data_IF_803014526419
#
_entry.id   IF_803014526419
#
_cell.length_a   1.000
_cell.length_b   1.000
_cell.length_c   1.000
_cell.angle_alpha   90.00
_cell.angle_beta   90.00
_cell.angle_gamma   90.00
#
_symmetry.space_group_name_H-M   'P 1'
#
loop_
_entity.id
_entity.type
_entity.pdbx_description
1 polymer ?
#
# COMPACT_ATOMS: atom_id res chain seq x y z
N UNK A 1 31.65 33.13 16.52
CA UNK A 1 30.68 31.63 16.71
C UNK A 1 29.55 32.99 16.97
N UNK A 2 28.82 33.25 15.95
CA UNK A 2 27.62 33.77 16.08
C UNK A 2 26.51 32.87 16.06
N UNK A 3 25.48 32.78 17.20
CA UNK A 3 24.51 31.78 16.91
C UNK A 3 23.49 32.48 15.98
N UNK A 4 23.13 31.25 14.97
CA UNK A 4 22.06 31.48 13.53
C UNK A 4 21.23 31.87 13.98
N UNK A 5 20.56 31.64 15.31
CA UNK A 5 18.93 32.45 15.96
C UNK A 5 19.15 33.61 16.11
N UNK A 6 20.41 34.40 16.45
CA UNK A 6 20.78 35.79 16.15
C UNK A 6 20.71 36.42 15.38
N UNK A 7 21.38 35.89 13.91
CA UNK A 7 20.83 36.37 12.68
C UNK A 7 19.87 36.14 11.66
N UNK A 8 18.96 35.38 12.38
CA UNK A 8 17.47 35.54 11.96
C UNK A 8 16.38 36.25 12.32
N UNK A 9 16.82 36.52 13.86
CA UNK A 9 16.05 37.86 14.56
C UNK A 9 16.41 39.45 14.09
N UNK A 10 17.56 39.45 13.46
CA UNK A 10 17.93 40.68 13.15
C UNK A 10 17.54 40.77 11.76
N UNK A 11 17.16 39.84 10.53
CA UNK A 11 16.29 39.76 9.31
C UNK A 11 15.10 39.46 9.18
N UNK A 12 14.19 40.11 10.43
CA UNK A 12 12.78 39.93 10.49
C UNK A 12 11.82 40.96 9.67
N UNK A 13 13.00 41.92 9.72
CA UNK A 13 12.34 43.50 8.90
C UNK A 13 11.94 43.26 7.22
N UNK A 14 10.82 43.42 7.29
CA UNK A 14 9.93 43.10 5.81
C UNK A 14 10.94 43.60 4.72
N UNK A 15 11.95 44.09 4.23
CA UNK A 15 12.84 45.14 3.44
C UNK A 15 14.06 43.79 2.83
N UNK A 16 14.11 43.16 4.55
CA UNK A 16 15.53 42.04 4.44
C UNK A 16 15.28 40.54 3.82
N UNK A 17 13.88 40.03 3.52
CA UNK A 17 13.65 38.60 3.20
C UNK A 17 14.28 37.92 1.89
N UNK A 18 14.60 39.25 1.09
CA UNK A 18 15.25 38.56 -0.02
C UNK A 18 16.92 38.53 -0.25
N UNK A 19 17.14 39.39 1.18
CA UNK A 19 18.80 38.82 1.28
C UNK A 19 18.52 37.55 2.31
N UNK A 20 18.00 37.11 3.33
CA UNK A 20 17.40 36.26 4.25
C UNK A 20 17.53 34.93 2.77
N UNK A 21 16.52 34.89 2.09
CA UNK A 21 16.40 34.09 1.21
C UNK A 21 18.16 33.70 0.37
N UNK A 22 18.63 34.66 0.08
CA UNK A 22 20.01 34.53 -0.95
C UNK A 22 20.97 33.73 0.39
N UNK A 23 20.77 34.56 1.67
CA UNK A 23 21.86 33.99 2.51
C UNK A 23 21.34 32.30 3.08
N UNK A 24 20.17 31.81 2.55
CA UNK A 24 19.90 30.72 3.31
C UNK A 24 20.04 29.44 1.80
N UNK A 25 19.32 30.44 0.59
CA UNK A 25 20.22 30.02 -0.28
C UNK A 25 21.82 29.29 -0.44
N UNK A 26 22.42 30.39 -0.63
CA UNK A 26 23.97 30.51 -0.62
C UNK A 26 24.37 29.34 0.78
N UNK A 27 23.90 28.92 1.91
CA UNK A 27 24.41 28.24 2.72
C UNK A 27 23.66 26.76 2.41
N UNK A 28 22.53 26.72 1.71
CA UNK A 28 22.39 25.36 0.82
C UNK A 28 23.10 24.85 -0.12
N UNK A 29 23.51 25.75 -1.15
CA UNK A 29 24.65 25.53 -2.02
C UNK A 29 26.02 25.03 -1.58
N UNK A 30 26.31 25.57 -0.24
CA UNK A 30 27.73 25.08 0.39
C UNK A 30 27.44 24.18 1.68
N UNK A 31 26.55 23.58 1.63
CA UNK A 31 26.06 22.37 2.37
C UNK A 31 25.91 22.29 3.83
N UNK A 32 26.24 24.06 4.16
CA UNK A 32 26.27 24.28 5.71
C UNK A 32 24.94 24.68 5.98
N UNK A 33 23.71 24.06 5.67
CA UNK A 33 22.31 24.15 6.14
C UNK A 33 21.82 23.39 6.95
N UNK A 34 21.02 24.17 7.90
CA UNK A 34 20.66 23.47 9.02
C UNK A 34 19.29 23.43 9.10
N UNK A 35 18.33 22.45 9.75
CA UNK A 35 17.09 21.85 9.43
C UNK A 35 16.23 23.17 9.74
N UNK A 36 16.94 24.35 10.79
CA UNK A 36 16.28 25.29 11.03
C UNK A 36 15.91 26.32 9.63
N UNK A 37 17.18 26.14 9.27
CA UNK A 37 17.66 27.30 7.78
C UNK A 37 16.84 26.59 6.71
N UNK A 38 16.47 25.22 6.17
CA UNK A 38 15.72 24.92 5.45
C UNK A 38 14.04 25.32 6.22
N UNK A 39 13.76 25.17 6.78
CA UNK A 39 12.21 25.70 7.40
C UNK A 39 12.04 26.57 7.48
N UNK A 40 13.05 27.44 7.72
CA UNK A 40 12.95 29.24 7.82
C UNK A 40 12.44 29.67 6.05
N UNK A 41 13.28 29.10 5.31
CA UNK A 41 13.54 29.29 3.70
C UNK A 41 11.86 28.57 3.13
N UNK A 42 11.66 27.60 3.19
CA UNK A 42 10.44 26.93 3.32
C UNK A 42 9.27 27.37 3.59
N UNK A 43 9.35 28.00 4.58
CA UNK A 43 7.77 28.70 5.20
C UNK A 43 7.47 30.45 4.98
N UNK A 44 8.62 30.79 4.04
CA UNK A 44 8.81 32.78 3.83
C UNK A 44 8.44 32.71 2.53
N UNK A 45 9.17 32.03 1.31
CA UNK A 45 9.05 32.40 0.31
C UNK A 45 7.40 31.76 -0.47
N UNK A 46 6.44 32.61 -0.52
CA UNK A 46 5.39 32.60 -1.82
C UNK A 46 5.12 32.22 -3.10
N UNK A 47 7.05 32.33 -3.52
CA UNK A 47 6.88 32.41 -5.13
C UNK A 47 7.55 31.14 -5.75
N UNK A 48 6.37 30.63 -6.67
CA UNK A 48 6.53 29.13 -7.34
C UNK A 48 8.12 28.25 -6.72
N UNK A 49 7.66 27.48 -5.16
CA UNK A 49 8.01 26.45 -4.86
C UNK A 49 7.63 25.31 -5.10
N UNK A 50 8.39 24.45 -5.97
CA UNK A 50 8.48 23.06 -6.55
C UNK A 50 8.37 21.92 -5.84
N UNK A 51 7.78 21.65 -4.97
CA UNK A 51 7.14 20.55 -3.82
C UNK A 51 7.78 19.95 -4.19
N UNK A 52 7.91 19.36 -5.07
CA UNK A 52 8.25 17.47 -5.89
C UNK A 52 10.37 17.80 -5.70
N UNK A 53 10.77 18.88 -6.18
CA UNK A 53 11.98 19.02 -6.13
C UNK A 53 12.37 19.25 -4.49
N UNK A 54 11.63 20.00 -3.92
CA UNK A 54 11.93 20.12 -2.16
C UNK A 54 11.98 18.65 -1.66
N UNK A 55 10.98 18.15 -2.01
CA UNK A 55 10.83 16.43 -1.43
C UNK A 55 11.77 15.50 -1.85
N UNK A 56 12.55 15.74 -3.06
CA UNK A 56 13.33 14.90 -3.58
C UNK A 56 14.66 15.49 -2.38
N UNK A 57 15.06 16.16 -2.30
CA UNK A 57 15.98 16.81 -1.77
C UNK A 57 15.97 16.38 0.14
N UNK A 58 15.08 16.54 0.10
CA UNK A 58 14.51 16.50 1.86
C UNK A 58 14.55 14.83 2.28
N UNK A 59 14.29 14.02 1.03
CA UNK A 59 13.71 12.61 1.42
C UNK A 59 15.39 12.01 1.96
N UNK A 60 16.52 12.55 1.57
CA UNK A 60 17.81 12.01 2.10
C UNK A 60 18.23 12.29 3.57
N UNK A 61 18.23 13.53 3.61
CA UNK A 61 18.93 13.93 4.91
C UNK A 61 17.68 14.37 5.65
N UNK A 62 16.93 14.45 5.31
CA UNK A 62 15.63 15.18 6.63
C UNK A 62 14.10 14.77 6.03
N UNK A 63 13.70 13.39 6.82
CA UNK A 63 12.68 12.53 6.38
C UNK A 63 11.87 12.72 6.97
N UNK A 64 12.16 13.53 8.70
CA UNK A 64 11.05 14.31 9.47
C UNK A 64 10.53 15.06 8.76
N UNK A 65 10.81 16.07 7.82
CA UNK A 65 10.73 17.37 8.25
C UNK A 65 9.88 17.29 5.77
N UNK A 66 10.81 16.28 5.30
CA UNK A 66 9.82 15.65 4.33
C UNK A 66 8.80 15.37 4.26
N UNK A 67 8.44 14.57 5.59
CA UNK A 67 7.16 13.76 5.53
C UNK A 67 6.32 15.32 5.78
N UNK A 68 6.49 16.19 6.53
CA UNK A 68 5.83 17.16 7.72
C UNK A 68 5.27 17.84 6.06
N UNK A 69 6.08 18.38 5.34
CA UNK A 69 6.23 19.16 3.56
C UNK A 69 5.37 18.20 3.11
N UNK A 70 4.89 17.50 3.15
CA UNK A 70 4.40 16.46 1.88
C UNK A 70 2.24 16.13 2.18
N UNK A 71 3.08 16.20 3.86
CA UNK A 71 1.28 16.32 4.22
C UNK A 71 0.54 17.77 4.40
N UNK A 72 1.58 18.58 4.66
CA UNK A 72 1.07 19.88 4.41
C UNK A 72 0.47 20.50 2.68
N UNK A 73 1.06 20.06 1.96
CA UNK A 73 0.97 20.49 0.53
C UNK A 73 -0.12 18.81 0.09
N UNK A 74 -0.48 17.95 0.35
CA UNK A 74 -1.41 17.05 -0.09
C UNK A 74 -0.97 16.34 -0.64
N UNK A 75 0.80 16.15 -0.60
CA UNK A 75 1.59 15.20 -1.82
C UNK A 75 1.39 13.68 -1.36
N UNK A 76 0.48 12.99 -1.51
CA UNK A 76 0.00 11.75 -0.59
C UNK A 76 1.38 10.66 -0.96
N UNK A 77 1.27 10.37 -2.44
CA UNK A 77 2.06 9.87 -3.31
C UNK A 77 3.74 9.90 -2.76
N UNK A 78 4.18 11.34 -2.44
CA UNK A 78 5.58 11.33 -1.51
C UNK A 78 5.53 11.01 -0.15
N UNK A 79 4.41 11.20 0.18
CA UNK A 79 4.51 11.07 1.50
C UNK A 79 4.81 9.31 2.13
N UNK A 80 3.76 8.84 1.45
CA UNK A 80 3.70 7.13 1.52
C UNK A 80 5.43 6.58 0.53
N UNK A 81 5.86 7.09 -0.73
CA UNK A 81 7.45 7.14 -0.78
C UNK A 81 8.23 7.26 0.43
N UNK A 82 8.42 8.66 0.98
CA UNK A 82 9.14 8.76 2.20
C UNK A 82 9.44 7.72 3.50
N UNK A 83 8.05 7.21 3.23
CA UNK A 83 8.03 5.96 4.35
C UNK A 83 8.42 4.45 3.86
N UNK A 84 7.98 4.38 2.90
CA UNK A 84 7.61 2.74 2.43
C UNK A 84 9.39 2.48 1.28
N UNK A 85 9.48 3.53 0.50
CA UNK A 85 10.67 3.11 -0.33
C UNK A 85 11.62 3.02 0.35
N UNK A 86 11.84 2.94 1.69
CA UNK A 86 13.76 2.53 1.77
C UNK A 86 13.24 1.27 2.66
N UNK A 87 11.85 0.31 2.41
CA UNK A 87 11.54 -1.29 3.66
C UNK A 87 11.35 -1.89 1.91
N UNK A 88 12.50 -2.41 2.13
CA UNK A 88 13.32 -3.46 1.08
C UNK A 88 13.29 -4.93 1.77
N UNK A 89 13.58 -4.97 2.80
CA UNK A 89 14.03 -6.21 4.00
C UNK A 89 12.53 -7.12 4.82
N UNK A 90 12.49 -8.55 4.37
CA UNK A 90 11.35 -9.18 5.09
C UNK A 90 11.31 -8.59 6.69
N UNK A 91 12.80 -8.74 7.28
CA UNK A 91 12.74 -8.27 8.76
C UNK A 91 12.64 -7.08 8.79
N UNK A 92 11.76 -6.49 9.75
CA UNK A 92 11.87 -5.09 10.11
C UNK A 92 12.60 -4.56 11.69
N UNK A 93 12.89 -3.74 11.51
CA UNK A 93 13.33 -2.81 12.62
C UNK A 93 11.70 -2.56 13.38
N UNK A 94 11.88 -2.33 14.92
CA UNK A 94 10.37 -1.46 15.45
C UNK A 94 10.25 -0.22 14.92
N UNK A 95 11.01 0.45 14.55
CA UNK A 95 10.88 1.80 13.65
C UNK A 95 10.41 1.74 12.19
N UNK A 96 10.80 0.68 11.53
CA UNK A 96 10.15 0.21 10.02
C UNK A 96 8.90 -0.12 10.33
N UNK A 97 8.37 -0.85 11.52
CA UNK A 97 6.96 -1.27 11.28
C UNK A 97 6.48 0.00 11.66
N UNK A 98 6.79 0.80 12.67
CA UNK A 98 5.98 1.87 12.86
C UNK A 98 5.62 2.70 11.71
N UNK A 99 6.69 2.64 10.81
CA UNK A 99 5.86 3.53 9.66
C UNK A 99 5.69 2.64 8.76
N UNK A 100 5.42 1.36 8.66
CA UNK A 100 4.53 0.76 7.63
C UNK A 100 2.91 1.12 8.51
N UNK A 101 2.64 0.67 9.43
CA UNK A 101 1.34 0.77 10.35
C UNK A 101 1.05 2.58 10.06
N UNK A 102 1.69 3.56 10.16
CA UNK A 102 1.66 4.93 10.05
C UNK A 102 1.37 5.28 8.55
N UNK A 103 2.06 4.40 7.72
CA UNK A 103 1.47 4.24 6.14
C UNK A 103 0.27 4.19 6.17
N UNK A 104 -0.72 2.60 6.58
CA UNK A 104 -1.46 2.15 6.41
C UNK A 104 -2.23 2.73 6.74
N UNK A 105 -2.11 3.46 7.97
CA UNK A 105 -3.47 4.36 8.51
C UNK A 105 -3.67 5.59 7.56
N UNK A 106 -2.59 6.55 7.89
CA UNK A 106 -2.81 7.20 6.41
C UNK A 106 -2.73 7.14 5.20
N UNK A 107 -2.80 6.06 4.25
CA UNK A 107 -3.87 5.80 3.60
C UNK A 107 -5.41 5.52 3.68
N UNK A 108 -5.53 4.45 4.36
CA UNK A 108 -7.30 4.44 5.50
C UNK A 108 -7.57 6.06 5.23
N UNK A 109 -7.08 7.25 5.71
CA UNK A 109 -7.94 8.67 5.52
C UNK A 109 -7.72 9.26 4.44
N UNK A 110 -7.07 8.84 3.39
CA UNK A 110 -7.65 9.59 2.10
C UNK A 110 -8.79 9.27 1.39
N UNK A 111 -8.95 10.20 0.36
CA UNK A 111 -10.03 9.73 -0.68
C UNK A 111 -9.81 8.29 -1.09
N UNK A 112 -10.96 7.95 -1.93
CA UNK A 112 -11.21 6.69 -2.41
C UNK A 112 -10.14 6.49 -4.29
N UNK A 113 -10.27 7.49 -4.35
CA UNK A 113 -8.77 7.36 -5.76
C UNK A 113 -7.33 7.61 -5.55
N UNK A 114 -7.15 8.33 -4.34
CA UNK A 114 -5.65 8.57 -3.39
C UNK A 114 -5.69 7.46 -3.11
N UNK A 115 -6.22 6.94 -2.18
CA UNK A 115 -5.89 4.78 -1.69
C UNK A 115 -6.04 4.44 -2.53
N UNK A 116 -5.89 4.12 -3.93
CA UNK A 116 -6.73 3.38 -4.93
C UNK A 116 -5.03 3.19 -5.54
N UNK A 117 -4.76 4.70 -5.63
CA UNK A 117 -3.75 4.58 -6.76
C UNK A 117 -2.20 4.30 -5.78
N UNK A 118 -2.48 4.45 -4.55
CA UNK A 118 -0.96 4.44 -3.43
C UNK A 118 -1.08 3.09 -3.45
N UNK A 119 -2.26 2.04 -3.05
CA UNK A 119 -2.36 0.60 -3.06
C UNK A 119 -1.86 0.18 -3.80
N UNK A 120 -2.04 0.21 -5.01
CA UNK A 120 -1.24 -0.20 -6.69
C UNK A 120 -0.25 -0.37 -6.24
N UNK A 121 0.93 0.80 -5.44
CA UNK A 121 2.12 1.28 -6.04
C UNK A 121 2.73 0.55 -4.78
N UNK A 122 2.53 0.59 -3.37
CA UNK A 122 3.01 0.14 -2.47
C UNK A 122 2.32 -1.08 -1.72
N UNK A 123 1.40 -1.29 -2.26
CA UNK A 123 0.33 -2.83 -1.75
C UNK A 123 1.17 -3.74 -1.28
N UNK A 124 2.58 -4.45 -2.28
CA UNK A 124 3.08 -5.39 -2.02
C UNK A 124 3.44 -5.19 -0.51
N UNK A 125 4.40 -4.24 -0.35
CA UNK A 125 5.34 -3.46 1.06
C UNK A 125 4.17 -3.86 2.18
N UNK A 126 3.12 -3.79 1.76
CA UNK A 126 2.28 -3.52 2.77
C UNK A 126 1.64 -4.56 3.00
N UNK A 127 1.12 -5.65 2.17
CA UNK A 127 1.01 -6.76 2.53
C UNK A 127 2.12 -7.96 3.09
N UNK A 128 2.65 -7.37 2.86
CA UNK A 128 4.17 -8.42 3.48
C UNK A 128 4.35 -8.21 4.76
N UNK A 129 4.64 -7.22 5.24
CA UNK A 129 4.76 -6.94 6.47
C UNK A 129 3.26 -6.41 7.43
N UNK A 130 2.11 -5.78 6.99
CA UNK A 130 0.78 -5.79 7.67
C UNK A 130 -0.25 -6.71 6.84
N UNK A 131 -0.08 -7.64 6.33
CA UNK A 131 -1.02 -8.56 5.55
C UNK A 131 -2.30 -8.44 5.92
N UNK A 132 -2.53 -8.54 7.65
CA UNK A 132 -4.31 -8.66 7.84
C UNK A 132 -4.82 -7.33 7.67
N UNK A 133 -4.21 -6.23 8.34
CA UNK A 133 -5.09 -4.61 8.39
C UNK A 133 -4.77 -4.32 6.56
N UNK A 134 -3.87 -4.52 6.12
CA UNK A 134 -3.55 -4.49 4.81
C UNK A 134 -4.98 -4.91 3.79
N UNK A 135 -5.46 -6.54 4.23
CA UNK A 135 -6.33 -7.24 3.64
C UNK A 135 -7.64 -6.88 3.46
N UNK A 136 -8.15 -6.16 5.09
CA UNK A 136 -8.99 -5.64 5.30
C UNK A 136 -9.47 -4.15 4.37
N UNK A 137 -8.48 -2.86 4.34
CA UNK A 137 -8.32 -2.26 3.94
C UNK A 137 -8.86 -2.62 2.49
N UNK A 138 -8.11 -3.41 1.43
CA UNK A 138 -8.76 -3.74 0.33
C UNK A 138 -9.85 -4.51 0.21
N UNK A 139 -10.37 -5.00 1.17
CA UNK A 139 -11.77 -5.51 1.01
C UNK A 139 -12.56 -4.32 1.09
N UNK A 140 -12.50 -3.23 1.87
CA UNK A 140 -13.21 -2.31 2.06
C UNK A 140 -13.21 -1.42 0.46
N UNK A 141 -11.96 -1.45 -0.04
CA UNK A 141 -11.97 -0.62 -1.36
C UNK A 141 -12.54 -1.16 -2.43
N UNK A 142 -12.63 -2.34 -2.56
CA UNK A 142 -13.22 -3.44 -3.69
C UNK A 142 -14.94 -3.65 -3.47
N UNK A 143 -15.41 -3.27 -1.69
CA UNK A 143 -16.55 -3.56 -1.51
C UNK A 143 -17.57 -2.10 -1.67
N UNK A 144 -16.90 -1.05 -1.91
CA UNK A 144 -17.44 -0.26 -1.71
C UNK A 144 -18.03 0.49 -0.65
N UNK A 145 -17.12 0.10 0.68
CA UNK A 145 -17.25 0.55 1.84
C UNK A 145 -15.90 1.14 2.39
N UNK A 146 -15.57 1.64 1.75
CA UNK A 146 -14.16 2.25 1.89
C UNK A 146 -14.93 4.31 1.84
N UNK A 147 -15.01 4.44 3.29
CA UNK A 147 -15.61 6.37 3.74
C UNK A 147 -17.08 6.09 3.04
N UNK A 148 -17.82 7.32 2.24
CA UNK A 148 -18.44 7.51 1.72
C UNK A 148 -18.50 7.18 0.64
N UNK A 149 -17.16 6.97 -0.17
CA UNK A 149 -17.44 6.43 -1.58
C UNK A 149 -17.90 5.28 -2.50
N UNK A 150 -19.22 5.54 -3.00
CA UNK A 150 -19.83 4.50 -3.88
C UNK A 150 -18.85 3.51 -4.92
N UNK A 151 -17.48 3.88 -4.87
CA UNK A 151 -16.88 3.56 -6.21
C UNK A 151 -16.09 2.54 -5.56
N UNK A 152 -15.54 1.83 -6.55
CA UNK A 152 -15.61 0.38 -6.04
C UNK A 152 -14.13 0.32 -7.30
N UNK A 153 -12.58 -0.56 -6.39
CA UNK A 153 -11.68 -0.93 -7.25
C UNK A 153 -12.00 -2.09 -7.81
N UNK A 154 -11.17 -2.61 -8.88
CA UNK A 154 -11.71 -3.71 -9.41
C UNK A 154 -10.62 -4.62 -9.20
N UNK A 155 -10.73 -6.00 -7.67
CA UNK A 155 -10.03 -6.75 -7.45
C UNK A 155 -8.79 -7.43 -7.95
N UNK A 156 -8.96 -7.76 -9.34
CA UNK A 156 -7.87 -8.15 -10.36
C UNK A 156 -6.50 -7.18 -10.21
N UNK A 157 -6.51 -5.84 -9.85
CA UNK A 157 -5.82 -5.19 -9.96
C UNK A 157 -4.89 -5.42 -8.85
N UNK A 158 -5.36 -5.84 -7.64
CA UNK A 158 -4.59 -6.49 -6.30
C UNK A 158 -3.65 -7.88 -6.48
N UNK A 159 -3.86 -8.36 -7.30
CA UNK A 159 -4.05 -9.72 -7.34
C UNK A 159 -2.34 -10.38 -6.63
N UNK A 160 -1.52 -9.34 -8.01
CA UNK A 160 -0.23 -9.46 -7.33
C UNK A 160 0.56 -8.74 -6.65
N UNK A 161 -0.06 -8.34 -5.34
CA UNK A 161 0.55 -7.77 -4.16
C UNK A 161 0.48 -8.90 -3.37
N UNK A 162 -0.22 -10.09 -3.50
CA UNK A 162 0.03 -11.22 -2.50
C UNK A 162 0.40 -12.57 -2.79
N UNK A 163 2.01 -11.77 -3.97
CA UNK A 163 2.62 -13.01 -4.41
C UNK A 163 3.00 -13.81 -3.17
N UNK A 164 3.51 -13.87 -1.93
CA UNK A 164 3.92 -14.39 -1.08
C UNK A 164 2.82 -14.77 0.11
N UNK A 165 1.39 -14.78 0.13
CA UNK A 165 0.68 -14.33 1.16
C UNK A 165 -0.63 -15.23 0.22
N UNK A 166 -0.61 -16.29 0.21
CA UNK A 166 -1.79 -17.16 -0.35
C UNK A 166 -2.72 -17.18 0.72
N UNK A 167 -2.57 -17.48 1.88
CA UNK A 167 -3.28 -17.30 3.17
C UNK A 167 -4.55 -16.13 2.89
N UNK A 168 -3.83 -14.95 2.80
CA UNK A 168 -4.39 -13.54 2.90
C UNK A 168 -4.88 -13.46 1.15
N UNK A 169 -4.71 -13.77 0.26
CA UNK A 169 -5.31 -13.91 -1.16
C UNK A 169 -6.83 -14.73 -1.21
N UNK A 170 -6.71 -15.61 -0.85
CA UNK A 170 -7.92 -17.03 -0.30
C UNK A 170 -8.91 -15.74 0.58
N UNK A 171 -8.33 -15.45 1.57
CA UNK A 171 -9.50 -14.93 2.40
C UNK A 171 -9.84 -13.57 2.04
N UNK A 172 -9.53 -12.83 1.32
CA UNK A 172 -9.66 -11.42 -0.10
C UNK A 172 -10.53 -11.87 -1.04
N UNK A 173 -10.53 -12.89 -1.73
CA UNK A 173 -11.24 -13.39 -2.97
C UNK A 173 -12.47 -14.05 -2.63
N UNK A 174 -12.23 -15.51 -1.32
CA UNK A 174 -13.70 -15.23 -1.27
C UNK A 174 -14.52 -14.51 -0.47
N UNK A 175 -13.64 -13.53 0.58
CA UNK A 175 -14.87 -12.45 1.02
C UNK A 175 -15.17 -11.56 -0.65
N UNK A 176 -14.69 -11.13 -1.68
CA UNK A 176 -15.22 -10.73 -2.62
C UNK A 176 -16.32 -11.10 -3.28
N UNK A 177 -15.96 -12.59 -3.69
CA UNK A 177 -17.26 -13.48 -4.13
C UNK A 177 -18.39 -13.47 -3.14
N UNK A 178 -18.54 -13.35 -1.85
CA UNK A 178 -19.49 -13.17 -1.10
C UNK A 178 -20.55 -12.16 -0.87
N UNK A 179 -19.94 -11.07 -1.16
CA UNK A 179 -20.67 -9.62 -1.00
C UNK A 179 -20.47 -9.21 -2.27
N UNK A 180 -20.09 -9.76 -3.42
CA UNK A 180 -19.57 -8.49 -5.15
C UNK A 180 -19.99 -9.55 -6.03
N UNK A 181 -20.76 -9.35 -6.56
CA UNK A 181 -20.83 -10.08 -8.46
C UNK A 181 -19.76 -9.52 -8.72
N UNK A 182 -18.71 -10.55 -9.27
CA UNK A 182 -17.39 -10.12 -9.46
C UNK A 182 -17.75 -10.65 -11.45
N UNK A 183 -17.37 -9.68 -12.06
CA UNK A 183 -17.24 -9.30 -13.19
C UNK A 183 -16.51 -10.18 -14.37
N UNK A 184 -15.36 -9.86 -13.18
CA UNK A 184 -13.66 -10.09 -14.11
C UNK A 184 -13.11 -11.91 -13.77
N UNK A 185 -13.32 -12.64 -14.75
CA UNK A 185 -12.98 -14.21 -14.95
C UNK A 185 -12.06 -14.71 -14.32
N UNK A 186 -10.66 -13.44 -14.22
CA UNK A 186 -9.49 -13.78 -13.36
C UNK A 186 -9.92 -14.24 -12.18
N UNK A 187 -11.02 -13.35 -11.67
CA UNK A 187 -11.08 -13.86 -10.13
C UNK A 187 -11.41 -15.14 -9.81
N UNK A 188 -12.33 -15.56 -10.00
CA UNK A 188 -12.88 -16.87 -10.22
C UNK A 188 -12.05 -17.87 -10.78
N UNK A 189 -11.47 -17.96 -11.54
CA UNK A 189 -10.40 -18.56 -11.92
C UNK A 189 -9.48 -18.92 -11.08
N UNK A 190 -8.80 -17.61 -10.52
CA UNK A 190 -7.48 -17.40 -9.68
C UNK A 190 -7.98 -18.32 -8.49
N UNK A 191 -9.61 -18.10 -7.96
CA UNK A 191 -9.87 -18.55 -6.68
C UNK A 191 -10.30 -20.30 -6.71
N UNK A 192 -10.58 -20.79 -8.10
CA UNK A 192 -10.30 -22.28 -8.56
C UNK A 192 -9.45 -22.72 -8.17
N UNK A 193 -8.16 -22.26 -8.92
CA UNK A 193 -6.94 -22.92 -8.86
C UNK A 193 -6.71 -22.96 -7.42
N UNK A 194 -6.63 -21.87 -6.79
CA UNK A 194 -6.55 -21.63 -5.57
C UNK A 194 -7.27 -22.90 -4.43
N UNK A 195 -8.32 -23.31 -4.96
CA UNK A 195 -9.42 -24.53 -4.15
C UNK A 195 -8.84 -25.89 -4.68
N UNK A 196 -8.81 -26.29 -6.08
CA UNK A 196 -8.09 -27.11 -6.52
C UNK A 196 -6.11 -27.41 -6.29
N UNK A 197 -5.93 -26.38 -6.36
CA UNK A 197 -3.86 -26.37 -5.70
C UNK A 197 -3.98 -27.11 -4.13
N UNK A 198 -4.91 -26.76 -3.25
CA UNK A 198 -4.58 -27.34 -2.00
C UNK A 198 -5.69 -28.34 -1.90
N UNK A 199 -6.34 -29.22 -2.87
CA UNK A 199 -6.56 -30.72 -3.53
C UNK A 199 -5.80 -31.75 -3.73
N UNK A 200 -4.82 -30.89 -4.27
CA UNK A 200 -3.31 -31.78 -4.59
C UNK A 200 -1.97 -31.55 -3.34
N UNK A 201 -2.29 -30.27 -2.47
CA UNK A 201 -1.18 -30.21 -2.30
C UNK A 201 -1.07 -30.51 -0.46
N UNK A 202 -2.54 -31.00 -0.32
CA UNK A 202 -2.71 -31.42 1.77
C UNK A 202 -1.78 -32.25 1.67
N UNK A 203 -0.87 -31.85 2.99
CA UNK A 203 0.00 -32.92 3.97
C UNK A 203 -0.95 -34.10 4.26
N UNK A 204 -1.81 -33.65 3.88
CA UNK A 204 -3.13 -35.36 4.80
C UNK A 204 -2.98 -36.53 3.77
N UNK A 205 -2.74 -36.23 2.09
CA UNK A 205 -2.40 -37.30 1.52
C UNK A 205 -1.25 -38.34 1.89
N UNK A 206 -0.18 -37.74 2.32
CA UNK A 206 0.83 -38.45 3.04
C UNK A 206 1.02 -39.57 3.79
N UNK A 207 0.51 -38.90 5.14
CA UNK A 207 0.32 -39.62 6.14
C UNK A 207 -0.89 -39.25 7.10
N UNK A 208 -2.23 -39.36 6.96
CA UNK A 208 -3.33 -39.50 7.67
C UNK A 208 -4.00 -40.82 7.12
N UNK A 209 -4.73 -41.45 8.26
CA UNK A 209 -5.36 -42.85 8.32
C UNK A 209 -6.10 -42.89 6.67
N UNK A 210 -6.38 -44.40 6.40
CA UNK A 210 -7.31 -44.34 4.99
C UNK A 210 -8.92 -44.25 5.16
N UNK A 211 -9.60 -44.24 6.51
CA UNK A 211 -10.73 -43.70 6.89
C UNK A 211 -11.07 -42.38 6.71
N UNK A 212 -10.12 -41.29 6.49
CA UNK A 212 -10.43 -39.64 6.45
C UNK A 212 -10.24 -39.27 5.28
N UNK A 213 -9.21 -40.04 4.42
CA UNK A 213 -9.09 -39.90 2.88
C UNK A 213 -10.49 -39.32 2.18
N UNK A 214 -11.21 -40.42 1.90
CA UNK A 214 -12.73 -40.16 0.88
C UNK A 214 -13.23 -38.88 2.12
N UNK A 215 -13.34 -38.66 3.10
CA UNK A 215 -14.22 -37.80 3.65
C UNK A 215 -13.34 -36.30 2.96
N UNK A 216 -12.27 -36.12 2.43
CA UNK A 216 -11.65 -34.77 2.83
C UNK A 216 -11.47 -34.54 0.87
N UNK A 217 -11.41 -35.73 0.09
CA UNK A 217 -11.99 -35.32 -0.56
C UNK A 217 -13.46 -35.21 -1.41
N UNK A 218 -14.68 -35.42 -0.32
CA UNK A 218 -15.62 -35.38 -0.63
C UNK A 218 -15.96 -33.71 -0.29
N UNK A 219 -15.41 -33.26 0.71
CA UNK A 219 -15.34 -32.14 1.26
C UNK A 219 -14.47 -30.80 0.33
N UNK A 220 -13.50 -31.48 -0.32
CA UNK A 220 -12.78 -30.40 -1.53
C UNK A 220 -13.80 -30.26 -2.39
N UNK A 221 -13.97 -31.59 -3.49
CA UNK A 221 -15.67 -31.54 -4.03
C UNK A 221 -16.43 -30.69 -4.00
N UNK A 222 -16.99 -30.58 -2.75
CA UNK A 222 -18.14 -29.78 -2.34
C UNK A 222 -17.85 -28.33 -2.38
N UNK A 223 -16.59 -27.70 -1.69
CA UNK A 223 -16.05 -26.62 -2.16
C UNK A 223 -16.03 -26.24 -3.59
N UNK A 224 -15.57 -26.73 -4.25
CA UNK A 224 -15.33 -26.66 -5.75
C UNK A 224 -16.87 -26.65 -6.43
N UNK A 225 -17.62 -27.53 -6.02
CA UNK A 225 -19.20 -27.46 -6.35
C UNK A 225 -19.67 -26.11 -6.41
N UNK A 226 -19.85 -25.62 -4.68
CA UNK A 226 -19.95 -24.58 -4.54
C UNK A 226 -19.57 -23.41 -4.74
N UNK A 227 -18.59 -23.24 -5.08
CA UNK A 227 -17.48 -22.21 -6.07
C UNK A 227 -18.20 -21.98 -7.44
N UNK A 228 -18.17 -23.15 -8.17
CA UNK A 228 -18.88 -22.99 -9.91
C UNK A 228 -20.33 -22.96 -9.66
N UNK A 229 -21.04 -23.20 -8.67
CA UNK A 229 -22.75 -22.79 -8.56
C UNK A 229 -22.70 -21.34 -8.09
N UNK A 230 -22.17 -20.55 -8.02
CA UNK A 230 -22.35 -19.22 -7.71
C UNK A 230 -22.27 -18.27 -8.80
N UNK A 231 -23.51 -17.64 -8.33
CA UNK A 231 -23.85 -16.92 -9.66
C UNK A 231 -23.31 -15.78 -9.61
N UNK A 232 -22.42 -15.42 -8.70
CA UNK A 232 -21.72 -13.91 -8.76
C UNK A 232 -20.51 -13.83 -9.33
N UNK A 233 -19.92 -15.18 -9.29
CA UNK A 233 -18.54 -15.23 -9.86
C UNK A 233 -18.60 -15.92 -11.42
N UNK A 234 -17.97 -14.65 -12.27
CA UNK A 234 -17.51 -15.85 -13.67
C UNK A 234 -16.28 -16.71 -13.81
N UNK A 235 -16.34 -17.24 -14.65
CA UNK A 235 -15.50 -17.89 -15.59
C UNK A 235 -15.38 -18.01 -16.30
N UNK A 236 -14.17 -18.34 -17.17
CA UNK A 236 -13.58 -18.56 -18.10
C UNK A 236 -13.80 -19.67 -18.52
N UNK A 237 -14.78 -20.35 -18.91
CA UNK A 237 -15.18 -21.92 -19.49
C UNK A 237 -13.82 -22.64 -19.99
N UNK A 238 -13.13 -22.08 -20.91
CA UNK A 238 -11.83 -23.10 -21.12
C UNK A 238 -10.45 -23.29 -20.27
N UNK A 239 -10.86 -22.15 -19.66
CA UNK A 239 -9.79 -21.77 -18.51
C UNK A 239 -9.76 -23.15 -17.40
N UNK A 240 -11.26 -23.06 -16.62
CA UNK A 240 -11.72 -23.31 -16.12
C UNK A 240 -12.11 -24.93 -16.09
N UNK A 241 -12.24 -25.45 -17.47
CA UNK A 241 -11.83 -26.66 -18.18
C UNK A 241 -10.73 -27.40 -17.86
N UNK A 242 -9.67 -26.44 -18.31
CA UNK A 242 -7.76 -27.35 -18.48
C UNK A 242 -8.08 -26.63 -16.57
N UNK A 243 -8.32 -26.35 -15.63
CA UNK A 243 -7.67 -26.14 -14.24
C UNK A 243 -8.21 -27.63 -14.02
N UNK A 244 -9.34 -27.92 -14.20
CA UNK A 244 -10.61 -29.11 -13.72
C UNK A 244 -9.70 -30.36 -14.29
N UNK A 245 -8.97 -30.19 -15.70
CA UNK A 245 -8.32 -31.64 -16.07
C UNK A 245 -6.72 -31.44 -15.74
N UNK A 246 -6.07 -30.23 -15.08
CA UNK A 246 -4.99 -30.57 -14.73
C UNK A 246 -4.51 -30.89 -13.11
N UNK A 247 -5.64 -30.86 -12.47
CA UNK A 247 -5.19 -31.39 -11.13
C UNK A 247 -6.23 -32.66 -10.59
#
# INVERSE_FOLDING_TARGET
YVEPSYVIRQFLDAQRIHNLTTYLEALHAKAFATSEHTTLLLNKQPLTFDVETALTVLRDNYPTHALTLAKKHHEHSWYLKIQLDRIHSETLSESDQARVLDALTYIEGLSFGEANLNLRKYGRTLVTHVPGPTTELLKALCTGRFHDSTDKADPANFLHLFVSHRAQLREFLEYIVDVETVANPQIGNTLLEMVLGDVGRSPAAADEDAEDKPIIMATNEAAVLALLDNPRVKYDEDHALILMQMH
#
